data_IF_880162207922
#
_entry.id   IF_880162207922
#
_cell.length_a   1.000
_cell.length_b   1.000
_cell.length_c   1.000
_cell.angle_alpha   90.00
_cell.angle_beta   90.00
_cell.angle_gamma   90.00
#
_symmetry.space_group_name_H-M   'P 1'
#
loop_
_entity.id
_entity.type
_entity.pdbx_description
1 polymer ?
#
# COMPACT_ATOMS: atom_id res chain seq x y z
N UNK A 1 -13.87 -7.46 36.37
CA UNK A 1 -14.03 -5.81 36.54
C UNK A 1 -15.14 -5.45 35.78
N UNK A 2 -16.31 -4.78 35.65
CA UNK A 2 -17.19 -4.29 34.61
C UNK A 2 -16.87 -3.36 33.76
N UNK A 3 -16.43 -3.76 32.36
CA UNK A 3 -16.28 -3.08 31.64
C UNK A 3 -17.69 -2.35 30.77
N UNK A 4 -17.38 -1.40 29.84
CA UNK A 4 -18.66 -0.63 28.88
C UNK A 4 -18.00 0.04 27.83
N UNK A 5 -19.15 0.07 27.13
CA UNK A 5 -18.75 0.58 25.73
C UNK A 5 -17.73 1.64 25.64
N UNK A 6 -16.75 1.99 25.15
CA UNK A 6 -16.12 3.67 25.50
C UNK A 6 -15.39 3.92 26.36
N UNK A 7 -15.21 2.66 27.29
CA UNK A 7 -14.56 2.66 28.47
C UNK A 7 -12.83 2.62 27.73
N UNK A 8 -12.01 3.55 28.40
CA UNK A 8 -10.42 3.84 27.59
C UNK A 8 -9.68 2.75 28.85
N UNK A 9 -9.33 1.67 27.99
CA UNK A 9 -8.75 0.93 28.92
C UNK A 9 -6.95 0.75 28.20
N UNK A 10 -6.32 0.11 29.19
CA UNK A 10 -4.50 0.39 29.10
C UNK A 10 -4.23 -1.55 29.79
N UNK A 11 -3.41 -1.69 28.52
CA UNK A 11 -3.29 -3.44 28.61
C UNK A 11 -1.75 -3.36 29.50
N UNK A 12 -1.89 -4.96 30.73
CA UNK A 12 -1.14 -4.68 31.62
C UNK A 12 0.16 -5.42 31.39
N UNK A 13 0.94 -4.46 32.19
CA UNK A 13 2.87 -5.11 32.06
C UNK A 13 3.09 -6.52 31.28
N UNK A 14 3.47 -6.87 30.51
CA UNK A 14 3.94 -8.34 30.00
C UNK A 14 2.89 -9.37 29.70
N UNK A 15 1.97 -8.95 29.26
CA UNK A 15 1.12 -8.77 28.33
C UNK A 15 1.25 -8.86 26.99
N UNK A 16 1.22 -10.32 25.96
CA UNK A 16 1.70 -10.61 24.54
C UNK A 16 1.24 -10.69 24.06
N UNK A 17 0.97 -10.39 22.30
CA UNK A 17 0.17 -10.86 21.82
C UNK A 17 0.71 -12.27 21.17
N UNK A 18 -0.56 -12.92 21.09
CA UNK A 18 -0.06 -14.35 21.20
C UNK A 18 0.58 -15.09 19.30
N UNK A 19 0.16 -14.51 18.36
CA UNK A 19 0.24 -14.10 16.90
C UNK A 19 1.68 -14.02 16.91
N UNK A 20 1.93 -13.11 16.98
CA UNK A 20 3.64 -11.98 16.94
C UNK A 20 4.37 -12.11 17.69
N UNK A 21 3.98 -12.36 19.41
CA UNK A 21 4.91 -12.76 20.75
C UNK A 21 5.07 -11.41 21.33
N UNK A 22 4.95 -10.12 20.40
CA UNK A 22 4.94 -8.74 20.78
C UNK A 22 4.84 -8.33 22.22
N UNK A 23 5.26 -7.60 23.04
CA UNK A 23 4.85 -7.31 24.36
C UNK A 23 3.86 -5.78 23.83
N UNK A 24 2.72 -6.18 24.07
CA UNK A 24 1.52 -4.91 23.87
C UNK A 24 1.31 -4.49 25.49
N UNK A 25 2.17 -4.53 26.57
CA UNK A 25 1.70 -3.98 27.60
C UNK A 25 1.88 -2.60 27.65
N UNK A 26 0.86 -1.56 28.03
CA UNK A 26 0.84 -0.02 28.13
C UNK A 26 0.60 0.36 26.70
N UNK A 27 -0.45 -0.52 25.66
CA UNK A 27 -1.20 -0.11 24.71
C UNK A 27 -2.42 0.50 25.55
N UNK A 28 -3.13 1.04 24.37
CA UNK A 28 -4.13 1.86 25.32
C UNK A 28 -5.32 2.12 24.17
N UNK A 29 -6.45 1.86 23.86
CA UNK A 29 -7.43 1.93 23.57
C UNK A 29 -8.86 2.18 24.55
N UNK A 30 -10.15 2.28 23.27
CA UNK A 30 -11.40 2.14 23.59
C UNK A 30 -11.81 0.80 23.77
N UNK A 31 -13.14 0.29 24.46
CA UNK A 31 -13.47 -0.90 23.83
C UNK A 31 -14.44 -0.99 23.23
N UNK A 32 -14.48 -1.32 21.97
CA UNK A 32 -15.49 -1.24 20.89
C UNK A 32 -16.85 -2.19 20.83
N UNK A 33 -16.04 -3.13 21.72
CA UNK A 33 -17.45 -4.53 21.55
C UNK A 33 -16.94 -5.03 22.88
N UNK A 34 -18.18 -5.83 23.25
CA UNK A 34 -17.83 -6.97 24.43
C UNK A 34 -18.78 -7.98 23.95
N UNK A 35 -17.99 -9.06 23.90
CA UNK A 35 -18.53 -10.33 23.54
C UNK A 35 -18.53 -11.61 24.27
N UNK A 36 -19.34 -12.57 24.36
CA UNK A 36 -19.00 -13.66 25.87
C UNK A 36 -17.88 -13.91 26.12
N UNK A 37 -18.11 -14.55 27.35
CA UNK A 37 -16.73 -14.70 28.41
C UNK A 37 -16.09 -13.98 28.83
N UNK A 38 -16.15 -12.05 28.30
CA UNK A 38 -15.57 -11.02 29.18
C UNK A 38 -14.41 -11.08 28.20
N UNK A 39 -14.12 -11.53 26.69
CA UNK A 39 -13.47 -10.90 25.71
C UNK A 39 -13.63 -9.57 25.38
N UNK A 40 -12.45 -8.45 25.51
CA UNK A 40 -13.21 -6.88 24.61
C UNK A 40 -12.31 -6.59 23.43
N UNK A 41 -13.18 -6.59 22.53
CA UNK A 41 -12.76 -5.85 21.16
C UNK A 41 -12.73 -4.46 21.45
N UNK A 42 -10.98 -4.03 21.57
CA UNK A 42 -10.76 -2.89 21.28
C UNK A 42 -10.18 -1.78 20.10
N UNK A 43 -10.59 -0.76 20.16
CA UNK A 43 -9.46 -0.15 18.97
C UNK A 43 -8.70 1.00 19.76
N UNK A 44 -7.65 1.10 19.41
CA UNK A 44 -6.54 1.25 19.49
C UNK A 44 -6.90 3.03 19.37
N UNK A 45 -6.05 3.78 20.69
CA UNK A 45 -6.07 5.18 20.52
C UNK A 45 -4.94 5.87 20.07
N UNK A 46 -4.87 6.83 19.09
CA UNK A 46 -3.93 7.51 18.35
C UNK A 46 -2.62 7.04 19.48
N UNK A 47 -2.28 8.00 20.02
CA UNK A 47 -1.23 7.33 21.14
C UNK A 47 -0.28 6.37 20.43
N UNK A 48 -1.15 5.19 21.04
CA UNK A 48 -0.68 3.32 20.68
C UNK A 48 -0.53 3.51 19.31
N UNK A 49 -1.07 3.59 18.27
CA UNK A 49 -1.13 3.76 16.91
C UNK A 49 -0.11 3.99 16.31
N UNK A 50 0.41 5.50 16.83
CA UNK A 50 1.46 6.03 16.15
C UNK A 50 2.87 6.01 16.85
N UNK A 51 2.83 5.03 17.91
CA UNK A 51 3.51 4.09 18.30
C UNK A 51 3.96 2.39 18.21
N UNK A 52 2.95 2.21 17.71
CA UNK A 52 3.12 1.01 17.32
C UNK A 52 3.90 0.63 16.55
N UNK A 53 5.09 -0.31 16.39
CA UNK A 53 6.24 -0.53 15.53
C UNK A 53 5.46 -0.51 13.72
N UNK A 54 6.20 -0.37 12.89
CA UNK A 54 5.83 -0.05 11.70
C UNK A 54 5.94 -1.87 10.82
N UNK A 55 6.75 -2.80 11.38
CA UNK A 55 7.30 -3.64 11.25
C UNK A 55 5.92 -5.10 11.63
N UNK A 56 5.01 -4.08 12.99
CA UNK A 56 3.51 -4.61 13.02
C UNK A 56 2.76 -4.77 12.11
N UNK A 57 2.83 -3.54 12.18
CA UNK A 57 1.86 -3.11 10.91
C UNK A 57 2.37 -3.61 9.44
N UNK A 58 3.23 -3.76 9.19
CA UNK A 58 3.62 -4.16 8.10
C UNK A 58 3.14 -5.75 7.78
N UNK A 59 3.29 -6.59 8.65
CA UNK A 59 3.02 -8.05 8.96
C UNK A 59 1.60 -8.42 9.26
N UNK A 60 1.18 -7.59 9.81
CA UNK A 60 -0.48 -7.37 9.92
C UNK A 60 -1.06 -7.22 8.43
N UNK A 61 -0.34 -6.28 7.55
CA UNK A 61 -1.49 -6.38 6.21
C UNK A 61 -0.53 -7.16 5.60
N UNK A 62 0.25 -7.82 5.61
CA UNK A 62 1.12 -9.60 4.71
C UNK A 62 -0.14 -10.59 5.10
N UNK A 63 -0.62 -10.17 6.39
CA UNK A 63 -1.31 -11.47 6.79
C UNK A 63 -2.70 -11.34 6.85
N UNK A 64 -3.37 -10.39 6.14
CA UNK A 64 -4.00 -9.46 6.53
C UNK A 64 -5.05 -9.83 7.17
N UNK A 65 -4.52 -9.16 8.73
CA UNK A 65 -5.08 -9.02 9.88
C UNK A 65 -4.89 -7.71 10.20
N UNK A 66 -5.83 -7.02 10.65
CA UNK A 66 -6.31 -5.97 11.37
C UNK A 66 -5.30 -5.10 12.62
N UNK A 67 -4.31 -4.61 12.40
CA UNK A 67 -3.30 -3.59 12.96
C UNK A 67 -3.89 -2.35 13.94
N UNK A 68 -5.52 -1.81 13.86
CA UNK A 68 -5.75 -0.43 14.13
C UNK A 68 -6.84 -1.04 15.72
N UNK A 69 -7.25 -2.74 15.29
CA UNK A 69 -8.30 -3.11 16.48
C UNK A 69 -7.97 -4.87 16.84
N UNK A 70 -8.47 -4.77 18.14
CA UNK A 70 -7.18 -6.27 19.18
C UNK A 70 -8.62 -6.92 20.24
N UNK A 71 -8.65 -8.16 20.12
CA UNK A 71 -9.37 -8.74 21.19
C UNK A 71 -8.54 -9.02 22.32
N UNK A 72 -8.79 -8.85 23.21
CA UNK A 72 -8.09 -8.88 24.34
C UNK A 72 -9.05 -9.60 25.94
N UNK A 73 -8.83 -10.29 26.70
CA UNK A 73 -9.77 -10.74 28.07
C UNK A 73 -9.68 -9.36 28.71
N UNK A 74 -10.69 -9.62 29.31
CA UNK A 74 -10.79 -8.25 30.63
C UNK A 74 -9.93 -8.69 31.77
N UNK A 75 -9.38 -9.61 31.74
CA UNK A 75 -8.33 -9.64 32.93
C UNK A 75 -7.07 -9.30 32.34
N UNK A 76 -6.67 -8.94 31.25
CA UNK A 76 -5.52 -8.75 30.82
C UNK A 76 -5.57 -7.03 30.82
N UNK A 77 -6.25 -6.34 31.27
CA UNK A 77 -6.83 -5.11 31.03
C UNK A 77 -6.93 -4.30 32.26
N UNK A 78 -6.48 -3.03 32.39
CA UNK A 78 -7.23 -2.17 33.45
C UNK A 78 -7.75 -0.71 32.73
N UNK A 79 -9.22 -0.31 33.64
CA UNK A 79 -9.23 1.06 33.32
C UNK A 79 -8.20 2.34 33.53
N UNK A 80 -8.61 2.80 31.85
CA UNK A 80 -7.71 4.50 32.55
C UNK A 80 -8.55 5.63 31.77
N UNK A 81 -7.69 6.92 31.95
CA UNK A 81 -8.25 7.94 31.28
C UNK A 81 -8.15 8.22 29.55
N UNK A 82 -9.14 8.40 28.75
CA UNK A 82 -8.85 8.85 27.50
C UNK A 82 -7.96 9.77 27.64
N UNK A 83 -6.65 9.69 26.30
CA UNK A 83 -5.75 10.33 25.96
C UNK A 83 -5.88 11.38 24.71
N UNK A 84 -7.21 10.75 23.93
CA UNK A 84 -7.03 11.84 22.40
C UNK A 84 -8.97 11.71 22.10
N UNK A 85 -9.36 11.98 21.39
CA UNK A 85 -10.46 11.90 20.90
C UNK A 85 -10.62 10.76 19.62
N UNK A 86 -11.81 10.20 18.86
CA UNK A 86 -12.10 9.85 17.53
C UNK A 86 -11.82 10.45 16.29
N UNK A 87 -11.74 11.65 16.76
CA UNK A 87 -10.81 12.39 15.53
C UNK A 87 -9.43 11.96 15.08
N UNK A 88 -8.74 12.20 16.28
CA UNK A 88 -7.59 11.76 16.23
C UNK A 88 -6.73 10.71 16.26
N UNK A 89 -8.26 9.67 16.39
CA UNK A 89 -7.97 8.22 16.13
C UNK A 89 -7.98 8.18 14.31
N UNK A 90 -8.99 8.89 13.84
CA UNK A 90 -8.99 8.31 12.49
C UNK A 90 -7.85 9.41 11.57
N UNK A 91 -7.36 10.47 11.99
CA UNK A 91 -6.33 10.88 11.22
C UNK A 91 -5.36 10.07 11.38
N UNK A 92 -4.76 9.52 12.51
CA UNK A 92 -3.27 8.30 12.61
C UNK A 92 -3.69 7.36 12.04
N UNK A 93 -5.20 6.76 11.73
CA UNK A 93 -5.58 5.54 10.69
C UNK A 93 -4.93 5.81 9.51
N UNK A 94 -5.30 7.48 9.27
CA UNK A 94 -5.45 7.95 7.88
C UNK A 94 -3.75 7.91 7.19
N UNK A 95 -3.28 8.63 8.22
CA UNK A 95 -1.65 8.24 8.07
C UNK A 95 -1.05 7.26 7.83
N UNK A 96 -1.42 6.19 8.85
CA UNK A 96 -0.68 4.57 8.85
C UNK A 96 -1.04 4.14 7.34
N UNK A 97 -2.35 3.99 7.04
CA UNK A 97 -3.11 3.43 6.14
C UNK A 97 -1.70 4.14 4.53
N UNK A 98 -1.96 5.34 4.94
CA UNK A 98 -1.14 6.00 3.94
C UNK A 98 0.57 5.43 3.65
N UNK A 99 0.89 5.39 4.25
CA UNK A 99 2.31 5.24 4.65
C UNK A 99 2.42 3.62 4.71
N UNK A 100 1.43 2.49 4.97
CA UNK A 100 1.85 0.94 4.57
C UNK A 100 0.98 0.54 3.60
N UNK A 101 0.33 1.49 3.13
CA UNK A 101 -0.89 1.27 1.56
C UNK A 101 0.01 -0.13 0.62
N UNK A 102 0.84 0.27 0.23
CA UNK A 102 1.52 -0.66 -0.22
C UNK A 102 3.03 -1.37 0.10
N UNK A 103 3.10 -1.75 1.34
CA UNK A 103 3.94 -2.72 1.89
C UNK A 103 3.47 -4.42 1.66
N UNK A 104 2.29 -4.69 0.95
CA UNK A 104 2.14 -5.94 0.91
C UNK A 104 3.12 -6.44 -0.10
N UNK A 105 3.21 -5.36 -1.44
CA UNK A 105 3.96 -5.60 -2.64
C UNK A 105 5.37 -5.92 -2.87
N UNK A 106 6.13 -5.74 -1.66
CA UNK A 106 7.14 -6.02 -1.54
C UNK A 106 7.96 -5.44 -2.44
N UNK A 107 9.02 -5.20 -2.62
CA UNK A 107 9.86 -4.23 -3.95
C UNK A 107 8.94 -3.53 -5.17
N UNK A 108 7.98 -3.99 -5.72
CA UNK A 108 7.41 -3.31 -6.17
C UNK A 108 6.77 -1.87 -5.23
N UNK A 109 6.06 -2.24 -4.06
CA UNK A 109 5.71 -1.54 -3.27
C UNK A 109 6.46 -0.43 -2.54
N UNK A 110 7.97 -0.32 -2.20
CA UNK A 110 9.15 -0.31 -2.31
C UNK A 110 9.38 0.73 -2.98
N UNK A 111 9.14 0.68 -4.49
CA UNK A 111 9.67 1.43 -5.26
C UNK A 111 8.24 2.18 -6.02
N UNK A 112 7.11 1.89 -5.55
CA UNK A 112 6.16 2.91 -5.47
C UNK A 112 6.23 3.98 -4.54
N UNK A 113 6.30 3.68 -3.15
CA UNK A 113 7.01 4.60 -2.22
C UNK A 113 7.81 5.51 -2.34
N UNK A 114 8.28 5.16 -2.88
CA UNK A 114 9.84 6.12 -3.21
C UNK A 114 9.57 7.40 -4.59
N UNK A 115 9.08 7.13 -5.35
CA UNK A 115 8.27 7.78 -6.12
C UNK A 115 7.19 8.68 -5.66
N UNK A 116 6.38 8.23 -5.04
CA UNK A 116 4.95 9.02 -4.52
C UNK A 116 5.72 9.91 -2.99
N UNK A 117 6.97 9.66 -2.30
CA UNK A 117 7.12 10.01 -0.68
C UNK A 117 6.58 11.04 -0.37
N UNK A 118 6.78 12.13 -1.46
CA UNK A 118 5.86 13.57 -1.48
C UNK A 118 4.69 14.14 -1.73
N UNK A 119 3.88 13.20 -2.28
CA UNK A 119 2.61 13.33 -2.75
C UNK A 119 1.46 12.83 -2.47
N UNK A 120 0.23 13.83 -2.43
CA UNK A 120 -0.86 13.18 -1.29
C UNK A 120 -1.28 12.19 -2.39
N UNK A 121 -1.98 11.42 -1.19
CA UNK A 121 -2.50 10.01 -2.36
C UNK A 121 -4.07 10.14 -2.95
N UNK A 122 -4.53 11.78 -2.81
CA UNK A 122 -5.52 12.02 -3.81
C UNK A 122 -5.35 13.09 -4.95
N UNK A 123 -4.05 13.27 -4.91
CA UNK A 123 -3.44 13.88 -6.09
C UNK A 123 -2.99 13.32 -7.64
N UNK A 124 -4.02 12.53 -8.34
CA UNK A 124 -3.79 11.52 -9.12
C UNK A 124 -2.58 12.46 -10.14
N UNK A 125 -2.88 13.29 -10.31
CA UNK A 125 -2.15 14.55 -11.91
C UNK A 125 -0.40 14.64 -11.03
N UNK A 126 -0.31 15.14 -9.81
CA UNK A 126 1.05 14.95 -9.03
C UNK A 126 1.80 13.68 -9.33
N UNK A 127 1.03 12.15 -8.83
CA UNK A 127 1.51 11.04 -9.31
C UNK A 127 2.32 10.65 -10.59
N UNK A 128 0.84 11.11 -11.19
CA UNK A 128 1.08 10.46 -12.74
C UNK A 128 2.30 11.43 -12.95
N UNK A 129 2.65 12.73 -12.91
CA UNK A 129 4.05 13.43 -13.21
C UNK A 129 5.20 12.95 -12.75
N UNK A 130 4.87 12.69 -11.37
CA UNK A 130 5.78 11.74 -10.75
C UNK A 130 6.36 10.74 -11.25
N UNK A 131 5.80 9.61 -11.83
CA UNK A 131 5.73 8.35 -12.30
C UNK A 131 6.14 8.54 -13.50
N UNK A 132 6.45 9.68 -14.99
CA UNK A 132 6.32 10.24 -16.17
C UNK A 132 7.99 10.84 -15.76
N UNK A 133 8.61 11.23 -14.68
CA UNK A 133 9.52 12.03 -14.12
C UNK A 133 10.66 10.51 -14.26
N UNK A 134 9.94 9.81 -13.32
CA UNK A 134 11.09 8.56 -12.81
C UNK A 134 11.04 7.88 -14.11
N UNK A 135 10.44 7.34 -14.81
CA UNK A 135 10.55 6.56 -15.50
C UNK A 135 11.11 6.67 -16.50
N UNK A 136 11.01 8.60 -17.12
CA UNK A 136 12.17 8.67 -18.27
C UNK A 136 13.70 8.70 -17.79
N UNK A 137 13.68 8.40 -16.80
CA UNK A 137 15.27 8.57 -15.96
C UNK A 137 15.40 7.08 -15.55
N UNK A 138 14.83 6.26 -14.80
CA UNK A 138 15.32 4.72 -14.91
C UNK A 138 15.14 4.07 -15.70
N UNK A 139 13.81 4.08 -17.15
CA UNK A 139 14.17 3.13 -17.75
C UNK A 139 15.18 3.28 -19.32
N UNK A 140 15.97 2.09 -19.42
CA UNK A 140 16.73 2.44 -19.95
C UNK A 140 16.32 1.86 -21.86
N UNK A 141 16.18 2.49 -22.84
CA UNK A 141 15.83 2.53 -24.21
C UNK A 141 16.95 2.23 -25.00
N UNK A 142 16.44 0.77 -26.13
CA UNK A 142 15.42 0.48 -26.50
C UNK A 142 15.23 -0.99 -25.39
N UNK A 143 14.18 -1.50 -25.14
CA UNK A 143 13.96 -2.59 -24.53
C UNK A 143 13.04 -3.75 -25.07
N UNK A 144 13.30 -4.83 -24.75
CA UNK A 144 11.86 -5.79 -25.05
C UNK A 144 10.35 -5.63 -23.95
N UNK A 145 9.47 -5.71 -24.65
CA UNK A 145 8.44 -5.75 -23.67
C UNK A 145 7.20 -6.86 -24.13
N UNK A 146 6.51 -7.40 -23.57
CA UNK A 146 5.23 -8.32 -23.84
C UNK A 146 4.01 -7.64 -23.33
N UNK A 147 3.13 -7.29 -24.43
CA UNK A 147 1.48 -7.09 -24.19
C UNK A 147 1.02 -7.46 -23.52
N UNK A 148 0.35 -7.31 -21.73
CA UNK A 148 0.13 -8.34 -20.70
C UNK A 148 -1.13 -8.09 -20.20
N UNK A 149 -1.77 -7.09 -21.07
CA UNK A 149 -3.54 -6.46 -20.61
C UNK A 149 -4.07 -6.83 -21.73
N UNK A 150 -4.96 -7.18 -21.89
CA UNK A 150 -6.42 -7.49 -22.58
C UNK A 150 -6.95 -6.46 -23.37
N UNK A 151 -6.81 -6.45 -24.69
CA UNK A 151 -6.98 -5.33 -25.85
C UNK A 151 -8.04 -5.39 -26.73
N UNK A 152 -9.01 -4.91 -26.21
CA UNK A 152 -10.55 -5.02 -27.14
C UNK A 152 -9.96 -4.62 -28.43
N UNK A 153 -9.68 -3.66 -28.96
CA UNK A 153 -8.99 -2.72 -29.99
C UNK A 153 -8.05 -3.31 -30.84
N UNK A 154 -7.91 -2.65 -32.02
CA UNK A 154 -6.02 -2.06 -31.91
C UNK A 154 -5.60 -3.21 -32.99
N UNK A 155 -4.16 -2.80 -33.38
CA UNK A 155 -3.29 -4.52 -33.93
C UNK A 155 -2.62 -4.81 -33.24
N UNK A 156 -2.23 -4.75 -31.78
CA UNK A 156 -1.38 -5.03 -30.36
C UNK A 156 -2.63 -5.70 -29.98
N UNK A 157 -2.20 -6.91 -29.79
CA UNK A 157 -2.82 -7.88 -28.57
C UNK A 157 -1.96 -8.70 -27.55
N UNK A 158 -2.43 -8.97 -26.55
CA UNK A 158 -2.22 -9.87 -25.03
C UNK A 158 -0.97 -11.15 -26.01
N UNK A 159 0.05 -10.99 -25.09
CA UNK A 159 1.17 -12.27 -25.85
C UNK A 159 2.49 -11.48 -26.74
N UNK A 160 1.93 -10.47 -27.53
CA UNK A 160 2.60 -9.52 -28.50
C UNK A 160 4.26 -9.25 -28.01
N UNK A 161 5.07 -9.64 -28.31
CA UNK A 161 6.15 -8.98 -28.16
C UNK A 161 6.64 -8.21 -29.26
N UNK A 162 7.38 -6.92 -28.72
CA UNK A 162 7.35 -5.65 -28.78
C UNK A 162 9.05 -4.92 -28.36
N UNK A 163 9.42 -4.20 -29.25
CA UNK A 163 10.41 -3.78 -28.89
C UNK A 163 9.61 -1.89 -28.27
N UNK A 164 9.74 -1.49 -27.18
CA UNK A 164 10.16 -0.29 -26.66
C UNK A 164 11.05 0.75 -26.80
N UNK A 165 10.51 2.15 -27.57
CA UNK A 165 11.91 3.23 -27.97
C UNK A 165 12.18 3.97 -27.28
N UNK A 166 10.60 4.30 -26.51
CA UNK A 166 10.78 5.51 -25.74
C UNK A 166 9.09 5.90 -25.01
N UNK A 167 9.73 6.98 -24.24
CA UNK A 167 8.54 7.91 -23.70
C UNK A 167 8.18 8.40 -24.93
N UNK A 168 6.33 8.51 -25.06
CA UNK A 168 6.28 9.57 -25.74
C UNK A 168 5.41 11.06 -25.04
N UNK A 169 5.62 11.98 -25.60
CA UNK A 169 5.15 12.97 -25.14
C UNK A 169 3.55 13.44 -24.80
N UNK A 170 3.00 12.22 -25.04
CA UNK A 170 1.63 12.29 -24.26
C UNK A 170 1.13 11.92 -23.60
N UNK A 171 0.60 12.05 -22.22
CA UNK A 171 0.07 11.09 -21.15
C UNK A 171 -1.34 11.60 -21.38
N UNK A 172 -1.99 10.20 -20.72
CA UNK A 172 -3.53 10.27 -20.41
C UNK A 172 -4.00 10.15 -18.98
N UNK A 173 -4.24 10.49 -18.74
CA UNK A 173 -5.39 10.36 -17.27
C UNK A 173 -5.85 9.03 -16.46
N UNK A 174 -6.46 8.41 -18.01
CA UNK A 174 -7.36 7.49 -17.87
C UNK A 174 -6.48 6.31 -18.60
N UNK A 175 -5.59 6.20 -19.13
CA UNK A 175 -4.65 5.37 -19.87
C UNK A 175 -2.97 5.58 -19.48
N UNK A 176 -2.85 6.53 -18.51
CA UNK A 176 -1.18 6.79 -18.32
C UNK A 176 -0.17 7.18 -19.11
N UNK A 177 1.12 6.28 -18.80
CA UNK A 177 2.24 7.24 -19.69
C UNK A 177 2.34 6.25 -21.20
N UNK A 178 2.04 7.11 -21.90
CA UNK A 178 2.38 6.29 -23.51
C UNK A 178 3.59 6.29 -23.78
N UNK A 179 4.01 5.27 -24.41
CA UNK A 179 5.32 4.32 -24.88
C UNK A 179 4.84 4.09 -26.96
N UNK A 180 6.44 5.00 -27.41
CA UNK A 180 6.40 4.46 -28.15
C UNK A 180 6.89 3.19 -29.06
N UNK A 181 6.02 1.85 -29.31
CA UNK A 181 6.76 0.77 -29.31
C UNK A 181 6.57 0.10 -31.06
N UNK A 182 7.53 -0.71 -31.61
CA UNK A 182 7.26 -1.20 -32.72
C UNK A 182 7.29 -2.55 -32.43
N UNK A 183 6.63 -2.94 -33.79
CA UNK A 183 6.04 -4.81 -33.76
C UNK A 183 6.47 -4.96 -35.59
N UNK A 184 7.71 -5.74 -35.52
CA UNK A 184 8.06 -6.25 -36.87
C UNK A 184 8.72 -4.51 -37.68
N UNK A 185 7.72 -4.23 -38.66
CA UNK A 185 8.13 -3.03 -39.53
C UNK A 185 7.06 -1.97 -39.24
N UNK A 186 6.15 -2.14 -38.46
CA UNK A 186 5.48 -0.66 -37.94
C UNK A 186 5.42 -0.14 -36.65
N UNK A 187 5.38 0.95 -36.26
CA UNK A 187 5.36 1.39 -35.08
C UNK A 187 4.22 1.95 -34.47
N UNK A 188 4.00 2.01 -33.58
CA UNK A 188 2.70 2.45 -32.22
C UNK A 188 3.02 3.50 -31.32
N UNK A 189 1.69 3.93 -30.93
CA UNK A 189 1.57 4.73 -29.43
C UNK A 189 0.77 3.73 -28.34
N UNK A 190 1.50 3.38 -27.54
CA UNK A 190 0.30 1.93 -26.64
C UNK A 190 1.03 2.21 -24.91
N UNK A 191 0.02 2.57 -23.88
CA UNK A 191 0.06 2.47 -23.25
C UNK A 191 1.34 1.89 -22.55
N UNK A 192 2.21 2.48 -21.50
CA UNK A 192 3.30 1.64 -20.78
C UNK A 192 2.44 0.69 -19.51
N UNK A 193 1.07 1.02 -19.07
CA UNK A 193 1.02 0.40 -17.61
C UNK A 193 0.19 -1.18 -18.44
N UNK A 194 0.19 -1.67 -20.13
CA UNK A 194 -0.42 -2.29 -20.66
C UNK A 194 0.78 -3.43 -20.80
N UNK A 195 2.02 -3.43 -20.41
CA UNK A 195 3.11 -3.76 -20.83
C UNK A 195 4.19 -4.65 -19.55
N UNK A 196 4.33 -5.55 -20.05
CA UNK A 196 5.96 -6.21 -19.17
C UNK A 196 6.93 -6.31 -19.82
N UNK A 197 7.94 -6.14 -19.30
CA UNK A 197 9.51 -6.32 -19.50
C UNK A 197 9.75 -7.27 -19.37
N UNK A 198 10.07 -7.98 -20.73
CA UNK A 198 10.65 -9.51 -21.10
C UNK A 198 11.88 -9.85 -20.26
N UNK A 199 13.17 -9.21 -19.70
CA UNK A 199 14.20 -9.51 -19.11
C UNK A 199 13.55 -8.58 -17.43
N UNK A 200 12.97 -10.41 -16.41
CA UNK A 200 12.64 -9.77 -15.42
C UNK A 200 14.13 -9.52 -14.15
N UNK A 201 14.89 -10.10 -14.75
CA UNK A 201 16.12 -9.97 -14.07
C UNK A 201 17.29 -7.84 -14.55
N UNK A 202 16.36 -7.65 -15.28
CA UNK A 202 17.13 -6.54 -16.14
C UNK A 202 16.30 -4.93 -14.69
N UNK A 203 17.39 -4.18 -15.26
CA UNK A 203 17.15 -2.99 -14.87
C UNK A 203 15.66 -2.21 -14.71
N UNK A 204 15.32 -2.41 -16.21
CA UNK A 204 13.75 -1.93 -16.63
C UNK A 204 12.58 -2.69 -15.60
N UNK A 205 12.72 -3.78 -15.43
CA UNK A 205 12.03 -4.94 -15.17
C UNK A 205 11.41 -4.03 -13.89
N UNK A 206 11.59 -3.38 -12.66
CA UNK A 206 11.31 -2.86 -11.65
C UNK A 206 10.57 -2.20 -11.32
N UNK A 207 11.54 -0.87 -12.23
CA UNK A 207 10.61 0.48 -12.20
C UNK A 207 9.29 0.09 -13.18
N UNK A 208 9.61 -0.55 -14.26
CA UNK A 208 8.09 -0.60 -15.10
C UNK A 208 7.00 -1.63 -14.13
N UNK A 209 7.69 -2.40 -13.61
CA UNK A 209 6.64 -3.63 -12.36
C UNK A 209 5.60 -2.71 -11.25
N UNK A 210 6.53 -1.63 -11.05
CA UNK A 210 5.95 -1.05 -9.78
C UNK A 210 5.00 0.28 -10.22
N UNK A 211 5.25 0.48 -11.69
CA UNK A 211 4.40 1.73 -12.06
C UNK A 211 3.13 1.07 -12.50
N UNK A 212 3.49 -0.21 -13.50
CA UNK A 212 1.95 -1.30 -13.36
C UNK A 212 1.10 -1.44 -12.49
N UNK A 213 1.33 -2.13 -11.62
CA UNK A 213 1.08 -1.93 -9.88
C UNK A 213 0.38 -0.82 -9.79
N UNK A 214 1.30 0.39 -9.47
CA UNK A 214 0.81 1.28 -9.16
C UNK A 214 -0.56 1.60 -9.75
N UNK A 215 -0.55 1.99 -11.29
CA UNK A 215 -1.64 2.89 -12.18
C UNK A 215 -2.81 1.61 -11.84
N UNK A 216 -2.51 -0.03 -11.71
CA UNK A 216 -3.48 -0.67 -11.56
C UNK A 216 -4.30 -1.05 -10.29
N UNK A 217 -4.03 -0.22 -9.26
CA UNK A 217 -4.75 -0.04 -7.54
C UNK A 217 -5.06 0.99 -7.90
N UNK A 218 -5.26 2.36 -8.21
CA UNK A 218 -5.22 3.61 -8.34
C UNK A 218 -6.40 4.20 -8.82
#
# INVERSE_FOLDING_TARGET
>A
MNFQINDSVVVKAGVKDPDTGMDIGGWQGRVAKIEEDNLLFIDWDSLTLKNIPDSYITNSELEGLGWSQYYIYATDVEKTEPRDTENDVNEMIGILEDKHAWDSLGKEGEGIKEVLREIASDDDEAALEAWDKHLRQALTFPFQAEVNEFQERGPLRTGDRITVEKIDAYIDDLRGIFVKVKKKQSSYVFPLADLEAMDQKGANFQPLRSYVIWFANH
#
